data_IF_862232713809
#
_entry.id   IF_862232713809
#
_cell.length_a   1.000
_cell.length_b   1.000
_cell.length_c   1.000
_cell.angle_alpha   90.00
_cell.angle_beta   90.00
_cell.angle_gamma   90.00
#
_symmetry.space_group_name_H-M   'P 1'
#
loop_
_entity.id
_entity.type
_entity.pdbx_description
1 polymer ?
#
# COMPACT_ATOMS: atom_id res chain seq x y z
N UNK A 1 20.73 -21.17 -1.30
CA UNK A 1 21.02 -20.55 -0.60
C UNK A 1 22.08 -20.09 0.45
N UNK A 2 22.66 -20.62 1.24
CA UNK A 2 23.57 -20.56 1.96
C UNK A 2 24.98 -20.36 1.15
N UNK A 3 25.16 -21.20 0.28
CA UNK A 3 26.42 -20.88 -0.62
C UNK A 3 26.31 -19.27 -1.44
N UNK A 4 25.17 -18.71 -1.88
CA UNK A 4 24.77 -17.22 -2.16
C UNK A 4 25.21 -16.48 -1.16
N UNK A 5 24.90 -16.47 0.32
CA UNK A 5 24.89 -15.66 0.95
C UNK A 5 26.68 -15.88 1.12
N UNK A 6 27.24 -16.69 1.19
CA UNK A 6 28.97 -16.97 1.28
C UNK A 6 29.33 -16.16 0.33
N UNK A 7 29.12 -16.35 -0.87
CA UNK A 7 29.40 -15.67 -2.33
C UNK A 7 29.09 -14.38 -1.91
N UNK A 8 28.04 -13.43 -1.44
CA UNK A 8 27.71 -11.86 -1.38
C UNK A 8 28.77 -11.73 -0.58
N UNK A 9 29.06 -12.18 0.92
CA UNK A 9 30.00 -11.54 2.04
C UNK A 9 31.64 -11.48 1.42
N UNK A 10 32.21 -12.27 0.92
CA UNK A 10 32.92 -12.74 -0.02
C UNK A 10 33.57 -11.36 -1.22
N UNK A 11 32.33 -11.18 -1.48
CA UNK A 11 32.97 -10.63 -2.87
C UNK A 11 32.73 -9.16 -2.43
N UNK A 12 33.95 -8.61 -3.12
CA UNK A 12 34.22 -7.05 -2.85
C UNK A 12 33.62 -5.98 -3.37
N UNK A 13 33.44 -6.61 -5.01
CA UNK A 13 33.22 -5.74 -5.67
C UNK A 13 31.01 -5.73 -5.71
N UNK A 14 30.48 -4.06 -5.78
CA UNK A 14 29.05 -3.94 -5.87
C UNK A 14 27.92 -4.78 -7.07
N UNK A 15 28.84 -4.89 -8.18
CA UNK A 15 28.16 -5.42 -9.06
C UNK A 15 27.76 -7.04 -9.05
N UNK A 16 29.07 -7.85 -8.43
CA UNK A 16 28.68 -9.04 -8.21
C UNK A 16 27.74 -9.51 -7.16
N UNK A 17 28.08 -8.20 -6.10
CA UNK A 17 26.88 -8.79 -4.52
C UNK A 17 25.47 -8.45 -5.42
N UNK A 18 24.81 -7.53 -6.70
CA UNK A 18 23.73 -7.25 -6.75
C UNK A 18 23.25 -8.42 -7.54
N UNK A 19 24.28 -9.00 -8.45
CA UNK A 19 24.15 -10.44 -9.60
C UNK A 19 23.69 -11.39 -8.47
N UNK A 20 24.35 -11.54 -7.31
CA UNK A 20 24.28 -12.50 -6.49
C UNK A 20 22.95 -12.42 -5.78
N UNK A 21 22.74 -11.39 -5.19
CA UNK A 21 21.09 -10.52 -4.26
C UNK A 21 19.95 -10.92 -6.00
N UNK A 22 20.27 -10.87 -7.22
CA UNK A 22 19.09 -11.06 -8.12
C UNK A 22 19.03 -12.81 -8.12
N UNK A 23 20.01 -13.50 -8.33
CA UNK A 23 19.81 -14.74 -7.83
C UNK A 23 18.77 -15.34 -6.79
N UNK A 24 19.50 -14.70 -5.20
CA UNK A 24 18.69 -14.98 -4.35
C UNK A 24 16.96 -14.71 -4.47
N UNK A 25 17.51 -13.67 -5.21
CA UNK A 25 15.31 -13.56 -4.69
C UNK A 25 14.76 -14.18 -5.67
N UNK A 26 15.30 -14.50 -7.23
CA UNK A 26 15.09 -15.61 -7.61
C UNK A 26 14.56 -16.92 -7.20
N UNK A 27 15.22 -17.27 -6.43
CA UNK A 27 15.10 -18.70 -5.51
C UNK A 27 14.09 -17.97 -3.95
N UNK A 28 13.78 -17.05 -3.74
CA UNK A 28 13.18 -16.86 -2.28
C UNK A 28 11.84 -16.44 -2.80
N UNK A 29 11.46 -16.66 -4.10
CA UNK A 29 10.18 -16.56 -4.77
C UNK A 29 8.93 -18.45 -4.25
N UNK A 30 10.17 -19.76 -4.15
CA UNK A 30 9.84 -20.35 -3.49
C UNK A 30 9.75 -20.50 -2.09
N UNK A 31 8.67 -21.06 -1.29
CA UNK A 31 8.09 -20.92 -0.24
C UNK A 31 8.97 -22.00 0.90
N UNK A 32 9.64 -22.82 0.42
CA UNK A 32 10.43 -23.72 1.05
C UNK A 32 11.40 -23.35 1.31
N UNK A 33 12.28 -22.79 -0.14
CA UNK A 33 13.64 -22.26 0.30
C UNK A 33 13.94 -20.86 0.56
N UNK A 34 12.36 -19.70 0.74
CA UNK A 34 12.64 -18.50 1.59
C UNK A 34 12.20 -18.81 3.25
N UNK A 35 11.91 -19.75 3.89
CA UNK A 35 11.40 -20.75 5.22
C UNK A 35 12.90 -20.96 5.59
N UNK A 36 13.78 -22.27 5.10
CA UNK A 36 14.84 -22.82 5.25
C UNK A 36 15.93 -21.67 5.34
N UNK A 37 16.02 -20.68 4.15
CA UNK A 37 17.06 -19.43 4.93
C UNK A 37 16.50 -18.53 5.54
N UNK A 38 15.20 -18.12 5.95
CA UNK A 38 14.75 -17.47 6.99
C UNK A 38 15.31 -18.40 8.55
N UNK A 39 14.88 -19.07 8.69
CA UNK A 39 15.27 -20.35 9.81
C UNK A 39 16.55 -20.27 10.21
N UNK A 40 17.14 -20.50 8.95
CA UNK A 40 19.23 -20.06 8.94
C UNK A 40 19.35 -18.92 9.24
N UNK A 41 18.99 -18.12 9.83
CA UNK A 41 19.29 -16.53 9.79
C UNK A 41 19.39 -15.80 8.93
N UNK A 42 19.70 -15.92 7.29
CA UNK A 42 19.91 -15.72 6.29
C UNK A 42 19.16 -14.60 6.37
N UNK A 43 18.10 -14.46 5.95
CA UNK A 43 17.25 -12.95 6.17
C UNK A 43 17.55 -11.85 6.98
N UNK A 44 17.45 -12.12 8.35
CA UNK A 44 18.13 -11.55 9.53
C UNK A 44 19.29 -10.97 9.01
N UNK A 45 20.89 -11.62 8.23
CA UNK A 45 21.92 -11.21 8.36
C UNK A 45 21.90 -10.50 6.86
N UNK A 46 21.34 -10.54 5.80
CA UNK A 46 20.67 -9.21 5.15
C UNK A 46 20.49 -7.83 5.48
N UNK A 47 19.45 -8.17 6.33
CA UNK A 47 18.99 -7.23 7.08
C UNK A 47 20.23 -6.48 8.01
N UNK A 48 21.45 -7.42 8.49
CA UNK A 48 22.61 -6.67 9.27
C UNK A 48 23.26 -5.31 8.30
N UNK A 49 23.57 -4.12 8.81
CA UNK A 49 24.38 -3.13 8.16
C UNK A 49 23.44 -2.40 6.86
N UNK A 50 22.41 -2.73 6.52
CA UNK A 50 20.97 -2.51 5.43
C UNK A 50 21.46 -0.85 5.31
N UNK A 51 21.50 -0.31 6.54
CA UNK A 51 21.35 0.99 6.72
C UNK A 51 22.85 1.90 6.31
N UNK A 52 23.77 1.26 5.95
CA UNK A 52 25.68 0.86 5.48
C UNK A 52 25.60 0.80 4.30
N UNK A 53 24.64 0.36 3.54
CA UNK A 53 25.01 -0.19 2.47
C UNK A 53 24.84 0.98 1.35
N UNK A 54 25.16 1.22 0.12
CA UNK A 54 24.99 1.88 -1.19
C UNK A 54 23.00 1.47 -1.67
N UNK A 55 22.76 2.69 -2.39
CA UNK A 55 21.35 2.64 -2.72
C UNK A 55 20.95 1.26 -3.56
N UNK A 56 21.48 0.76 -4.39
CA UNK A 56 21.39 -0.21 -5.38
C UNK A 56 21.53 -1.40 -4.42
N UNK A 57 22.39 -1.27 -3.67
CA UNK A 57 22.15 -3.17 -2.75
C UNK A 57 21.22 -2.77 -1.62
N UNK A 58 20.43 -2.15 -1.11
CA UNK A 58 19.80 -1.71 -0.38
C UNK A 58 18.08 -1.93 -0.82
N UNK A 59 18.28 -1.51 -2.19
CA UNK A 59 17.44 -1.70 -3.04
C UNK A 59 17.11 -3.44 -3.49
N UNK A 60 18.45 -3.75 -3.84
CA UNK A 60 18.19 -5.29 -4.60
C UNK A 60 17.91 -6.41 -2.55
N UNK A 61 18.23 -5.83 -1.73
CA UNK A 61 17.82 -6.47 -0.57
C UNK A 61 16.68 -6.61 0.14
N UNK A 62 15.98 -5.67 -0.53
CA UNK A 62 14.83 -4.81 0.15
C UNK A 62 13.93 -6.09 -0.97
N UNK A 63 14.16 -6.41 -2.20
CA UNK A 63 13.34 -7.34 -3.20
C UNK A 63 13.74 -8.41 -2.78
N UNK A 64 14.79 -8.81 -2.20
CA UNK A 64 15.56 -10.39 -1.88
C UNK A 64 13.96 -10.31 -0.42
N UNK A 65 14.06 -9.48 0.36
CA UNK A 65 13.00 -10.08 1.91
C UNK A 65 11.97 -9.46 1.39
N UNK A 66 11.49 -8.58 0.09
CA UNK A 66 9.87 -8.66 -0.04
C UNK A 66 9.38 -10.48 -0.92
N UNK A 67 10.19 -11.06 -1.52
CA UNK A 67 9.75 -12.18 -1.59
C UNK A 67 9.83 -13.25 -1.34
N UNK A 68 10.92 -12.97 -0.11
CA UNK A 68 10.62 -14.06 0.84
C UNK A 68 10.07 -14.52 1.68
N UNK A 69 9.12 -12.80 1.93
CA UNK A 69 7.81 -12.85 3.23
C UNK A 69 6.40 -12.86 2.29
N UNK A 70 6.74 -12.32 1.18
CA UNK A 70 5.24 -12.73 0.22
C UNK A 70 4.58 -13.89 0.58
N UNK A 71 3.68 -14.28 1.01
CA UNK A 71 2.84 -15.00 0.85
C UNK A 71 3.08 -16.47 1.58
N UNK A 72 4.23 -16.35 3.01
CA UNK A 72 4.91 -17.13 3.95
C UNK A 72 4.44 -16.84 4.93
N UNK A 73 3.78 -17.44 5.61
CA UNK A 73 3.33 -16.97 7.46
C UNK A 73 4.50 -17.60 8.13
N UNK A 74 5.16 -18.30 7.83
CA UNK A 74 6.49 -18.62 8.96
C UNK A 74 7.60 -17.54 8.76
N UNK A 75 8.05 -17.14 7.85
CA UNK A 75 8.92 -16.32 7.07
C UNK A 75 8.50 -14.77 7.92
N UNK A 76 7.12 -14.55 7.96
CA UNK A 76 6.37 -13.42 8.50
C UNK A 76 7.19 -13.40 9.84
N UNK A 77 6.40 -15.01 10.38
CA UNK A 77 6.62 -15.00 12.24
C UNK A 77 8.15 -14.64 12.73
N UNK A 78 9.40 -14.97 11.83
CA UNK A 78 10.58 -14.85 11.76
C UNK A 78 10.74 -13.22 11.67
N UNK A 79 10.59 -13.26 10.44
CA UNK A 79 11.10 -11.58 10.24
C UNK A 79 10.54 -10.67 11.15
N UNK A 80 9.16 -10.77 11.86
CA UNK A 80 8.48 -10.04 12.92
C UNK A 80 9.57 -10.20 14.22
N UNK A 81 9.58 -11.43 14.56
CA UNK A 81 10.38 -11.13 15.66
C UNK A 81 12.26 -10.23 15.47
N UNK A 82 12.51 -10.32 14.79
CA UNK A 82 13.66 -9.70 13.99
C UNK A 82 13.40 -8.04 13.63
N UNK A 83 12.33 -7.59 14.29
CA UNK A 83 11.92 -6.20 14.61
C UNK A 83 12.06 -5.75 13.11
N UNK A 84 11.89 -6.34 11.85
CA UNK A 84 12.17 -5.84 10.30
C UNK A 84 10.93 -4.25 10.11
N UNK A 85 9.76 -4.57 10.50
CA UNK A 85 8.74 -3.36 11.01
C UNK A 85 9.30 -1.92 11.42
N UNK A 86 10.32 -2.08 12.20
CA UNK A 86 10.68 -1.00 13.04
C UNK A 86 11.93 -0.45 11.93
N UNK A 87 12.56 -1.54 11.64
CA UNK A 87 13.92 -1.44 10.57
C UNK A 87 13.22 -0.45 9.32
N UNK A 88 12.31 -1.32 8.95
CA UNK A 88 11.67 -0.44 7.67
C UNK A 88 11.25 1.16 7.57
N UNK A 89 10.51 1.27 8.70
CA UNK A 89 10.02 2.51 9.36
C UNK A 89 10.88 3.74 9.69
N UNK A 90 12.03 3.38 10.14
CA UNK A 90 13.41 3.86 10.68
C UNK A 90 14.12 4.24 8.89
N UNK A 91 14.33 3.11 7.69
CA UNK A 91 15.07 3.69 6.42
C UNK A 91 13.84 4.66 5.72
N UNK A 92 12.73 4.42 6.11
CA UNK A 92 11.48 5.59 5.14
C UNK A 92 11.49 6.73 5.91
N UNK A 93 11.20 6.79 7.28
CA UNK A 93 11.83 7.99 8.08
C UNK A 93 12.86 9.08 7.39
N UNK A 94 14.17 8.29 7.10
CA UNK A 94 15.74 8.50 7.20
C UNK A 94 15.45 8.96 5.39
N UNK A 95 14.77 8.40 4.31
CA UNK A 95 14.72 8.51 3.14
C UNK A 95 13.96 9.84 2.61
N UNK A 96 12.78 10.06 3.92
CA UNK A 96 12.15 11.26 3.84
C UNK A 96 12.44 12.37 4.35
N UNK A 97 13.38 12.40 5.19
CA UNK A 97 14.25 13.45 5.42
C UNK A 97 15.25 14.05 4.49
N UNK A 98 15.71 13.57 3.62
CA UNK A 98 16.97 13.89 2.01
C UNK A 98 15.93 14.65 1.71
N UNK A 99 16.84 15.71 1.27
CA UNK A 99 16.51 16.92 -0.09
C UNK A 99 15.62 16.34 -1.02
N UNK A 100 16.07 15.35 -1.50
CA UNK A 100 14.92 14.80 -2.96
C UNK A 100 15.19 13.25 -2.64
N UNK A 101 14.48 12.62 -1.87
CA UNK A 101 13.59 11.76 -1.10
C UNK A 101 13.64 10.68 -2.59
N UNK A 102 14.11 9.15 -2.97
CA UNK A 102 13.78 8.74 -3.80
C UNK A 102 12.48 7.99 -3.55
N UNK A 103 11.84 8.31 -4.38
CA UNK A 103 10.00 7.37 -4.09
C UNK A 103 10.05 6.13 -5.25
N UNK A 104 11.44 5.58 -6.02
CA UNK A 104 11.74 3.67 -6.23
C UNK A 104 11.98 2.58 -4.88
N UNK A 105 13.08 3.83 -3.87
CA UNK A 105 13.56 2.89 -2.73
C UNK A 105 11.90 3.40 -2.00
N UNK A 106 11.10 3.93 -1.66
CA UNK A 106 10.54 4.03 -0.88
C UNK A 106 8.97 3.17 -0.73
N UNK A 107 9.11 2.64 -2.41
CA UNK A 107 8.27 1.59 -3.12
C UNK A 107 8.93 0.17 -2.68
N UNK A 108 9.86 0.11 -2.86
CA UNK A 108 10.18 -0.95 -2.55
C UNK A 108 10.34 -1.27 -0.64
N UNK A 109 10.64 -0.38 0.02
CA UNK A 109 10.45 -0.36 1.41
C UNK A 109 9.26 -0.82 1.85
N UNK A 110 8.27 -0.24 1.11
CA UNK A 110 6.23 -0.70 0.99
C UNK A 110 6.30 -1.81 0.53
N UNK A 111 6.96 -1.94 -0.23
CA UNK A 111 7.20 -3.47 -0.68
C UNK A 111 7.12 -4.83 0.65
N UNK A 112 7.77 -4.76 1.30
CA UNK A 112 8.42 -5.57 2.14
C UNK A 112 7.41 -4.84 3.49
N UNK A 113 6.93 -3.93 3.76
CA UNK A 113 5.87 -3.53 5.06
C UNK A 113 4.56 -4.25 4.57
N UNK A 114 4.55 -4.32 2.66
CA UNK A 114 2.95 -4.56 2.54
C UNK A 114 3.02 -5.65 2.53
N UNK A 115 4.19 -6.80 2.60
CA UNK A 115 4.50 -8.40 2.34
C UNK A 115 4.08 -8.70 3.85
N UNK A 116 4.40 -7.96 4.90
CA UNK A 116 4.41 -8.31 6.06
C UNK A 116 2.94 -8.17 6.53
N UNK A 117 2.09 -7.17 6.13
CA UNK A 117 0.93 -6.62 6.84
C UNK A 117 -0.05 -7.47 6.72
N UNK A 118 0.15 -8.21 5.02
CA UNK A 118 -1.19 -8.66 4.67
C UNK A 118 -0.74 -9.55 4.92
N UNK A 119 -2.53 -10.31 5.62
CA UNK A 119 -3.06 -11.63 6.52
C UNK A 119 -2.04 -12.25 7.53
N UNK A 120 -1.91 -11.01 8.55
CA UNK A 120 -0.99 -10.86 9.64
C UNK A 120 -1.31 -10.20 10.43
N UNK A 121 -2.16 -10.07 11.40
CA UNK A 121 -2.82 -9.03 12.50
C UNK A 121 -1.68 -8.85 13.41
N UNK A 122 -1.42 -9.70 13.88
CA UNK A 122 0.10 -9.30 14.73
C UNK A 122 0.31 -8.23 14.17
N UNK A 123 1.07 -8.16 12.81
CA UNK A 123 2.03 -7.13 12.67
C UNK A 123 1.41 -5.93 12.00
N UNK A 124 0.39 -5.81 11.64
CA UNK A 124 -0.65 -4.93 11.38
C UNK A 124 -1.55 -4.15 12.93
N UNK A 125 -1.44 -4.95 13.73
CA UNK A 125 -1.27 -3.90 15.01
C UNK A 125 -0.07 -2.88 15.65
N UNK A 126 0.90 -4.04 15.46
CA UNK A 126 2.33 -3.47 15.78
C UNK A 126 2.99 -2.38 14.96
N UNK A 127 2.58 -2.22 13.71
CA UNK A 127 2.76 -1.43 12.94
C UNK A 127 2.03 -0.19 12.78
N UNK A 128 0.18 -0.28 13.05
CA UNK A 128 -0.39 0.89 13.21
C UNK A 128 -0.43 1.47 14.80
N UNK A 129 -0.32 1.00 15.81
CA UNK A 129 -0.15 0.96 16.92
C UNK A 129 1.06 1.98 17.63
N UNK A 130 2.35 2.29 16.23
CA UNK A 130 3.06 3.10 17.38
C UNK A 130 2.84 4.22 17.53
N UNK A 131 2.54 5.09 18.75
CA UNK A 131 2.80 5.83 18.97
C UNK A 131 3.70 6.85 19.31
N UNK A 132 4.00 8.60 19.23
CA UNK A 132 4.93 9.32 19.67
C UNK A 132 4.57 9.49 21.08
N UNK A 133 5.53 10.03 21.75
CA UNK A 133 5.28 10.89 23.00
C UNK A 133 4.03 11.76 23.21
N UNK A 134 3.85 12.60 22.21
CA UNK A 134 2.34 13.32 21.86
C UNK A 134 1.05 12.53 21.97
N UNK A 135 1.13 10.98 21.58
CA UNK A 135 -0.03 10.34 21.27
C UNK A 135 -0.42 9.65 19.86
N UNK A 136 0.25 10.71 19.35
CA UNK A 136 -0.12 10.96 17.49
C UNK A 136 0.39 9.62 16.84
N UNK A 137 -0.23 9.02 16.08
CA UNK A 137 -0.01 7.62 15.39
C UNK A 137 1.18 7.37 14.38
N UNK A 138 2.38 7.19 14.23
CA UNK A 138 3.77 7.86 13.77
C UNK A 138 3.73 6.87 12.27
N UNK A 139 2.92 5.64 12.10
CA UNK A 139 2.41 5.47 10.82
C UNK A 139 1.97 6.22 10.04
N UNK A 140 0.64 6.65 10.30
CA UNK A 140 -0.08 7.58 9.63
C UNK A 140 0.40 8.88 9.38
N UNK A 141 1.10 9.58 10.07
CA UNK A 141 1.95 10.96 10.25
C UNK A 141 2.91 9.98 9.07
N UNK A 142 3.42 9.45 9.10
CA UNK A 142 4.58 8.83 7.73
C UNK A 142 3.91 8.31 6.05
N UNK A 143 2.90 7.74 6.19
CA UNK A 143 1.78 7.31 4.92
C UNK A 143 1.41 8.67 4.33
N UNK A 144 0.98 9.65 5.07
CA UNK A 144 0.80 11.35 4.95
C UNK A 144 2.14 11.68 4.08
N UNK A 145 3.11 12.10 5.11
CA UNK A 145 4.24 12.65 4.42
C UNK A 145 4.82 12.22 3.72
N UNK A 146 4.33 11.19 3.03
CA UNK A 146 5.12 10.16 1.83
C UNK A 146 3.44 10.56 0.68
N UNK A 147 2.64 10.71 1.08
CA UNK A 147 1.35 11.05 -0.20
C UNK A 147 0.97 12.01 -0.66
N UNK A 148 1.61 13.21 0.60
CA UNK A 148 1.56 14.77 -0.04
C UNK A 148 2.98 15.46 0.22
N UNK A 149 4.06 15.03 0.20
CA UNK A 149 5.36 15.40 0.15
C UNK A 149 5.27 16.60 -0.91
N UNK A 150 5.62 17.84 -0.67
CA UNK A 150 6.11 18.69 -2.00
C UNK A 150 8.04 18.48 -2.19
N UNK A 151 8.29 17.81 -1.66
CA UNK A 151 9.62 16.98 -2.22
C UNK A 151 9.80 16.57 -3.71
N UNK A 152 8.79 15.90 -4.10
CA UNK A 152 8.34 15.31 -5.19
C UNK A 152 6.78 15.87 -5.61
N UNK A 153 6.97 16.17 -6.88
CA UNK A 153 5.98 16.28 -7.92
C UNK A 153 5.76 14.69 -8.04
N UNK A 154 4.44 14.41 -7.68
CA UNK A 154 3.82 12.71 -8.15
C UNK A 154 3.41 12.49 -9.42
N UNK A 155 3.89 13.37 -10.25
CA UNK A 155 3.65 12.83 -11.79
C UNK A 155 5.08 12.17 -12.60
N UNK A 156 6.06 12.02 -11.43
CA UNK A 156 7.11 10.89 -11.96
C UNK A 156 6.60 9.67 -11.48
N UNK A 157 6.88 8.59 -12.57
CA UNK A 157 6.07 7.23 -12.49
C UNK A 157 6.46 6.77 -11.27
N UNK A 158 7.70 6.91 -10.85
CA UNK A 158 7.77 6.03 -9.37
C UNK A 158 7.15 6.78 -7.96
N UNK A 159 6.70 7.76 -8.13
CA UNK A 159 5.93 8.92 -7.13
C UNK A 159 4.58 8.19 -7.11
N UNK A 160 4.13 7.95 -8.15
CA UNK A 160 2.55 7.76 -8.78
C UNK A 160 2.52 6.43 -8.34
N UNK A 161 3.32 5.53 -8.29
CA UNK A 161 3.20 3.69 -8.06
C UNK A 161 3.31 3.43 -6.18
N UNK A 162 4.20 4.66 -5.91
CA UNK A 162 4.37 4.40 -4.90
C UNK A 162 3.01 4.91 -3.92
N UNK A 163 2.33 6.31 -4.29
CA UNK A 163 0.57 6.94 -4.06
C UNK A 163 -0.16 5.62 -3.93
N UNK A 164 -0.81 5.18 -5.11
CA UNK A 164 -1.20 3.78 -5.45
C UNK A 164 -1.37 2.66 -4.87
N UNK A 165 0.33 2.27 -4.44
CA UNK A 165 0.98 1.11 -3.55
C UNK A 165 0.04 1.31 -2.14
N UNK A 166 0.43 2.95 -1.61
CA UNK A 166 -0.04 2.79 -0.11
C UNK A 166 -1.50 3.57 -0.28
N UNK A 167 -2.03 3.59 -0.90
CA UNK A 167 -3.75 3.65 -0.96
C UNK A 167 -4.55 2.04 -1.44
N UNK A 168 -3.23 1.64 -1.85
CA UNK A 168 -3.84 -0.16 -2.35
C UNK A 168 -3.67 -0.88 -0.95
N UNK A 169 -2.32 -0.54 -0.41
CA UNK A 169 -1.88 -1.44 0.81
C UNK A 169 -3.80 -1.01 1.83
N UNK A 170 -3.83 -0.03 2.17
CA UNK A 170 -4.72 0.48 3.19
C UNK A 170 -5.97 -0.37 2.56
N UNK A 171 -6.76 -0.61 1.44
CA UNK A 171 -7.88 -0.71 1.10
C UNK A 171 -7.92 -2.07 0.97
N UNK A 172 -6.52 -2.69 1.09
CA UNK A 172 -6.55 -4.48 0.78
C UNK A 172 -6.81 -4.72 2.79
N UNK A 173 -6.15 -3.74 3.71
CA UNK A 173 -6.33 -3.97 5.07
C UNK A 173 -7.62 -4.09 5.90
N UNK A 174 -8.34 -3.12 4.93
CA UNK A 174 -9.82 -2.98 5.29
C UNK A 174 -10.83 -4.38 4.35
N UNK A 175 -10.59 -4.59 3.27
CA UNK A 175 -11.07 -5.46 2.67
C UNK A 175 -10.86 -6.76 3.73
N UNK A 176 -9.83 -7.19 3.96
CA UNK A 176 -9.32 -8.33 4.86
C UNK A 176 -9.96 -8.16 6.27
N UNK A 177 -10.45 -7.14 7.12
CA UNK A 177 -10.79 -6.60 7.93
C UNK A 177 -12.74 -6.51 7.58
N UNK A 178 -12.87 -6.31 6.96
CA UNK A 178 -14.61 -7.08 6.41
C UNK A 178 -14.76 -8.57 6.28
N UNK A 179 -14.01 -9.08 5.93
CA UNK A 179 -14.17 -10.74 5.74
C UNK A 179 -14.00 -11.40 6.56
N UNK A 180 -13.79 -11.20 7.85
CA UNK A 180 -13.00 -11.62 9.22
C UNK A 180 -14.65 -12.53 9.47
N UNK A 181 -15.58 -13.05 9.10
CA UNK A 181 -16.88 -13.35 9.43
C UNK A 181 -16.35 -15.02 9.32
N UNK A 182 -15.49 -15.79 8.34
CA UNK A 182 -14.98 -16.86 8.05
C UNK A 182 -13.58 -17.22 8.84
N UNK A 183 -13.14 -16.20 9.85
CA UNK A 183 -12.15 -16.29 10.30
C UNK A 183 -12.45 -16.59 11.91
N UNK A 184 -11.07 -17.57 11.98
CA UNK A 184 -11.24 -18.15 13.44
C UNK A 184 -11.31 -17.28 14.57
N UNK A 185 -12.04 -17.29 15.46
CA UNK A 185 -12.79 -16.53 16.58
C UNK A 185 -11.17 -15.65 17.19
N UNK A 186 -9.69 -16.68 17.90
CA UNK A 186 -8.95 -16.35 18.20
C UNK A 186 -8.32 -15.06 17.06
N UNK A 187 -7.58 -15.34 15.95
CA UNK A 187 -7.89 -14.14 14.70
C UNK A 187 -8.54 -13.18 14.94
N UNK A 188 -9.76 -12.96 14.29
CA UNK A 188 -10.65 -11.98 14.88
C UNK A 188 -10.11 -11.09 16.16
N UNK A 189 -10.00 -11.93 17.11
CA UNK A 189 -9.76 -11.22 18.53
C UNK A 189 -8.08 -10.51 18.88
N UNK A 190 -7.16 -10.72 17.87
CA UNK A 190 -6.15 -10.14 17.47
C UNK A 190 -6.52 -9.13 16.36
N UNK A 191 -7.19 -9.49 15.26
CA UNK A 191 -8.04 -7.59 14.53
C UNK A 191 -8.30 -6.76 15.52
N UNK A 192 -9.39 -7.06 16.58
CA UNK A 192 -10.11 -6.16 17.06
C UNK A 192 -8.95 -4.92 18.39
N UNK A 193 -7.53 -5.94 18.38
CA UNK A 193 -6.85 -5.29 19.08
C UNK A 193 -6.36 -3.03 18.39
N UNK A 194 -6.88 -2.90 17.37
CA UNK A 194 -6.50 -2.08 16.83
C UNK A 194 -7.92 -1.76 15.38
N UNK A 195 -8.16 -0.66 15.83
CA UNK A 195 -9.73 -0.10 15.10
C UNK A 195 -8.83 0.86 13.89
N UNK A 196 -8.20 -0.37 12.85
CA UNK A 196 -7.86 0.59 11.64
C UNK A 196 -9.11 1.00 10.92
N UNK A 197 -10.54 0.82 11.09
CA UNK A 197 -11.53 1.60 10.22
C UNK A 197 -11.50 2.78 10.92
N UNK A 198 -11.88 3.08 12.34
CA UNK A 198 -11.76 4.02 13.18
C UNK A 198 -10.58 5.26 12.69
N UNK A 199 -9.42 4.60 12.56
CA UNK A 199 -8.06 5.25 12.17
C UNK A 199 -8.21 5.96 10.68
N UNK A 200 -8.58 5.28 10.16
CA UNK A 200 -8.81 5.69 8.44
C UNK A 200 -9.85 7.39 8.30
N UNK A 201 -10.83 7.13 8.79
CA UNK A 201 -11.41 7.89 9.31
C UNK A 201 -10.94 9.32 9.89
N UNK A 202 -10.39 9.26 11.06
CA UNK A 202 -9.55 9.62 12.14
C UNK A 202 -8.48 10.79 11.46
N UNK A 203 -8.08 10.13 10.70
CA UNK A 203 -6.53 11.06 9.65
C UNK A 203 -6.57 11.08 8.27
N UNK A 204 -8.40 11.08 8.18
CA UNK A 204 -8.53 12.04 7.17
C UNK A 204 -8.07 11.06 5.82
N UNK A 205 -8.16 9.65 5.67
CA UNK A 205 -7.80 8.71 4.47
C UNK A 205 -9.70 8.96 3.20
N UNK A 206 -10.52 9.29 4.18
CA UNK A 206 -11.83 9.11 3.60
C UNK A 206 -11.70 10.36 1.94
N UNK A 207 -11.25 11.26 2.78
CA UNK A 207 -11.68 12.82 1.72
C UNK A 207 -10.30 12.27 1.13
N UNK A 208 -8.59 11.98 1.09
CA UNK A 208 -7.83 11.38 0.42
C UNK A 208 -7.93 10.75 -0.41
N UNK A 209 -8.64 9.53 -0.57
CA UNK A 209 -9.65 8.90 -1.87
C UNK A 209 -10.12 9.43 -2.60
N UNK A 210 -11.67 10.75 -2.05
CA UNK A 210 -11.63 11.88 -3.25
C UNK A 210 -11.13 12.42 -4.02
N UNK A 211 -9.86 12.87 -3.74
CA UNK A 211 -8.76 14.13 -3.91
C UNK A 211 -7.63 12.95 -5.02
N UNK A 212 -7.79 12.00 -4.39
CA UNK A 212 -7.35 10.82 -5.27
C UNK A 212 -7.39 10.78 -6.76
N UNK A 213 -8.81 10.23 -6.69
CA UNK A 213 -9.70 10.49 -7.83
C UNK A 213 -10.31 11.57 -8.50
N UNK A 214 -9.94 12.57 -8.15
CA UNK A 214 -10.06 14.11 -9.10
C UNK A 214 -9.01 14.39 -9.25
N UNK A 215 -7.69 13.63 -9.41
CA UNK A 215 -6.17 14.49 -9.55
C UNK A 215 -5.94 13.37 -11.22
N UNK A 216 -6.49 14.70 -12.12
CA UNK A 216 -6.45 14.21 -13.63
C UNK A 216 -4.92 13.79 -14.45
N UNK A 217 -4.09 14.23 -13.50
CA UNK A 217 -2.37 14.10 -13.58
C UNK A 217 -1.95 13.02 -12.86
N UNK A 218 -2.84 12.39 -12.48
CA UNK A 218 -2.59 11.25 -11.57
C UNK A 218 -3.21 9.88 -12.43
N UNK A 219 -4.54 10.24 -13.12
CA UNK A 219 -5.37 9.64 -13.71
C UNK A 219 -5.22 9.30 -15.12
N UNK A 220 -4.24 9.46 -15.58
CA UNK A 220 -3.55 9.88 -17.24
C UNK A 220 -3.71 8.30 -17.95
N UNK A 221 -3.91 7.39 -17.02
CA UNK A 221 -4.05 6.04 -17.99
C UNK A 221 -5.09 5.18 -17.39
N UNK A 222 -5.96 4.22 -17.69
CA UNK A 222 -6.81 3.26 -17.65
C UNK A 222 -6.84 2.51 -16.48
N UNK A 223 -5.28 2.09 -16.25
CA UNK A 223 -4.93 1.13 -15.06
C UNK A 223 -4.63 2.14 -14.21
N UNK A 224 -4.08 3.35 -13.77
CA UNK A 224 -4.25 4.75 -12.99
C UNK A 224 -5.45 4.57 -11.99
N UNK A 225 -6.71 4.47 -13.06
CA UNK A 225 -8.12 5.07 -12.69
C UNK A 225 -8.53 3.84 -11.89
N UNK A 226 -8.20 2.56 -12.73
CA UNK A 226 -9.07 1.08 -11.76
C UNK A 226 -8.25 0.58 -10.30
N UNK A 227 -7.14 1.56 -10.45
CA UNK A 227 -6.07 1.26 -9.26
C UNK A 227 -6.74 2.01 -8.29
N UNK A 228 -6.88 3.14 -8.61
CA UNK A 228 -6.89 4.29 -7.68
C UNK A 228 -9.07 4.45 -7.26
N UNK A 229 -9.64 4.03 -7.99
CA UNK A 229 -11.44 3.49 -8.05
C UNK A 229 -11.41 1.99 -7.08
N UNK A 230 -10.17 1.52 -7.29
CA UNK A 230 -10.45 -0.09 -6.87
C UNK A 230 -9.86 0.38 -5.30
N UNK A 231 -8.83 1.01 -4.91
CA UNK A 231 -8.21 1.11 -3.67
C UNK A 231 -9.21 2.15 -3.08
N UNK A 232 -10.02 3.32 -3.67
CA UNK A 232 -10.62 4.14 -2.94
C UNK A 232 -11.86 3.46 -2.51
N UNK A 233 -12.61 2.46 -3.73
CA UNK A 233 -14.01 1.37 -3.07
C UNK A 233 -13.62 0.69 -1.58
N UNK A 234 -12.27 0.44 -1.51
CA UNK A 234 -11.98 -0.33 -0.55
C UNK A 234 -12.25 0.24 1.45
N UNK A 235 -11.69 1.60 0.51
CA UNK A 235 -11.01 2.38 2.05
C UNK A 235 -12.48 3.03 1.98
N UNK A 236 -13.19 3.34 1.25
CA UNK A 236 -14.89 3.96 1.71
C UNK A 236 -15.51 3.02 2.22
N UNK A 237 -15.37 1.81 2.72
CA UNK A 237 -16.42 0.54 3.28
C UNK A 237 -16.17 1.12 5.11
N UNK A 238 -14.56 1.77 5.47
CA UNK A 238 -14.00 2.13 6.18
C UNK A 238 -15.13 3.72 6.93
N UNK A 239 -15.79 4.18 5.84
CA UNK A 239 -15.92 5.75 6.03
C UNK A 239 -17.47 5.95 6.17
N UNK A 240 -18.04 7.26 6.54
CA UNK A 240 -19.04 7.83 6.67
C UNK A 240 -19.24 8.86 5.59
N UNK A 241 -20.64 9.55 4.74
CA UNK A 241 -20.35 10.15 4.10
C UNK A 241 -19.74 11.43 4.55
N UNK A 242 -19.82 12.07 5.26
CA UNK A 242 -19.39 13.49 6.23
C UNK A 242 -18.31 13.28 6.19
N UNK A 243 -17.65 12.18 6.17
CA UNK A 243 -15.77 11.62 6.11
C UNK A 243 -15.12 11.99 4.80
N UNK A 244 -15.98 11.80 3.69
CA UNK A 244 -15.36 12.29 1.94
C UNK A 244 -14.65 13.44 1.66
N UNK A 245 -16.11 14.37 2.44
CA UNK A 245 -16.01 15.59 1.54
C UNK A 245 -15.86 17.09 2.42
N UNK A 246 -15.29 18.19 2.27
CA UNK A 246 -14.73 19.46 2.80
C UNK A 246 -16.05 19.95 2.53
N UNK A 247 -16.71 20.19 1.82
CA UNK A 247 -17.66 21.11 1.13
C UNK A 247 -18.55 20.54 0.09
N UNK A 248 -19.79 21.28 -0.27
CA UNK A 248 -20.86 20.81 -1.43
C UNK A 248 -20.37 20.60 -2.20
N UNK A 249 -19.01 22.27 -2.97
CA UNK A 249 -18.67 22.33 -4.12
C UNK A 249 -17.50 20.81 -4.79
N UNK A 250 -16.96 20.46 -3.81
CA UNK A 250 -15.98 19.12 -3.52
C UNK A 250 -16.92 18.10 -3.94
N UNK A 251 -17.76 17.79 -3.79
CA UNK A 251 -19.03 16.34 -3.58
C UNK A 251 -19.76 16.65 -5.38
N UNK A 252 -20.12 18.08 -5.77
CA UNK A 252 -20.76 17.84 -6.85
C UNK A 252 -19.48 18.03 -8.19
N UNK A 253 -18.04 18.25 -7.89
CA UNK A 253 -17.09 17.85 -8.53
C UNK A 253 -16.26 16.36 -8.80
N UNK A 254 -17.20 15.78 -7.86
CA UNK A 254 -16.55 14.42 -7.68
C UNK A 254 -17.61 13.59 -8.37
N UNK A 255 -19.05 14.00 -8.16
CA UNK A 255 -19.92 13.34 -9.00
C UNK A 255 -19.87 13.65 -10.39
N UNK A 256 -19.76 14.95 -10.71
CA UNK A 256 -19.06 15.10 -11.94
C UNK A 256 -18.35 14.29 -12.96
N UNK A 257 -17.39 14.33 -11.94
CA UNK A 257 -16.19 13.20 -12.35
C UNK A 257 -16.68 12.23 -13.01
N UNK A 258 -16.87 11.49 -11.84
CA UNK A 258 -17.25 9.48 -11.74
C UNK A 258 -18.74 9.90 -12.89
N UNK A 259 -19.76 10.87 -13.51
CA UNK A 259 -20.46 10.48 -14.53
C UNK A 259 -19.27 10.73 -15.90
N UNK A 260 -18.11 11.75 -16.00
CA UNK A 260 -17.12 11.72 -17.11
C UNK A 260 -16.90 10.16 -17.29
N UNK A 261 -16.29 9.73 -16.01
CA UNK A 261 -15.78 8.04 -15.93
C UNK A 261 -16.70 7.01 -16.71
N UNK A 262 -18.02 7.05 -16.12
CA UNK A 262 -18.77 6.20 -16.05
C UNK A 262 -19.47 6.34 -17.94
N UNK A 263 -19.52 7.43 -18.09
CA UNK A 263 -19.49 7.30 -20.04
C UNK A 263 -18.70 6.94 -20.84
N UNK A 264 -17.55 7.50 -20.12
CA UNK A 264 -16.15 6.79 -20.80
C UNK A 264 -15.96 5.37 -21.07
N UNK A 265 -16.30 4.63 -19.69
CA UNK A 265 -16.05 3.07 -19.72
C UNK A 265 -17.46 2.65 -20.47
N UNK A 266 -18.73 2.97 -20.15
CA UNK A 266 -19.51 2.42 -21.12
C UNK A 266 -19.52 2.66 -22.54
N UNK A 267 -18.70 3.63 -23.21
CA UNK A 267 -18.55 3.82 -24.42
C UNK A 267 -17.61 2.71 -25.07
N UNK A 268 -16.16 2.64 -24.11
CA UNK A 268 -14.89 1.66 -24.24
C UNK A 268 -15.98 -0.02 -24.37
N UNK A 269 -16.45 -0.18 -23.35
CA UNK A 269 -16.99 -1.38 -23.13
C UNK A 269 -17.98 -1.50 -24.03
N UNK A 270 -18.83 -1.24 -24.79
CA UNK A 270 -19.57 -1.20 -26.06
C UNK A 270 -18.41 -1.69 -27.11
N UNK A 271 -17.78 -0.94 -27.49
CA UNK A 271 -16.17 -1.17 -28.80
C UNK A 271 -15.60 -2.25 -28.34
N UNK A 272 -15.28 -2.99 -26.89
CA UNK A 272 -14.43 -3.66 -26.50
C UNK A 272 -15.19 -5.03 -26.64
N UNK A 273 -15.37 -5.75 -28.10
CA UNK A 273 -16.20 -6.93 -28.66
C UNK A 273 -15.04 -8.02 -29.27
N UNK A 274 -13.92 -7.55 -29.56
CA UNK A 274 -12.85 -8.22 -30.02
C UNK A 274 -11.79 -9.51 -29.38
N UNK A 275 -12.26 -8.88 -27.70
CA UNK A 275 -10.76 -9.60 -27.10
C UNK A 275 -11.14 -10.28 -25.86
N UNK A 276 -12.79 -10.27 -25.40
CA UNK A 276 -13.48 -11.07 -24.39
C UNK A 276 -13.00 -10.68 -23.07
N UNK A 277 -11.99 -10.29 -22.77
CA UNK A 277 -11.54 -10.26 -21.54
C UNK A 277 -12.69 -8.71 -20.52
N UNK A 278 -13.51 -8.34 -20.97
CA UNK A 278 -14.53 -7.55 -20.20
C UNK A 278 -13.71 -6.49 -19.35
N UNK A 279 -12.39 -6.13 -19.95
CA UNK A 279 -11.73 -5.03 -18.86
C UNK A 279 -12.17 -3.85 -18.79
N UNK A 280 -12.88 -3.17 -19.62
CA UNK A 280 -13.62 -2.06 -19.70
C UNK A 280 -15.05 -2.08 -18.88
N UNK A 281 -15.73 -3.11 -19.37
CA UNK A 281 -16.86 -3.55 -18.27
C UNK A 281 -16.63 -3.98 -16.35
N UNK A 282 -15.36 -4.30 -16.15
CA UNK A 282 -15.11 -4.34 -15.24
C UNK A 282 -14.39 -2.69 -14.31
N UNK A 283 -13.76 -2.31 -15.21
CA UNK A 283 -13.71 -0.64 -14.83
C UNK A 283 -14.73 -0.05 -14.41
N UNK A 284 -15.72 0.06 -15.38
CA UNK A 284 -17.20 0.75 -15.21
C UNK A 284 -17.87 0.71 -14.15
N UNK A 285 -18.07 -0.98 -13.72
CA UNK A 285 -18.38 -1.54 -12.48
C UNK A 285 -17.58 -1.21 -11.18
N UNK A 286 -16.51 -0.67 -11.44
CA UNK A 286 -15.61 -0.11 -10.40
C UNK A 286 -16.25 1.43 -9.91
N UNK A 287 -16.37 1.97 -11.51
CA UNK A 287 -16.65 3.64 -10.99
C UNK A 287 -17.82 3.29 -10.66
N UNK A 288 -18.68 2.99 -10.82
CA UNK A 288 -20.37 2.48 -10.26
C UNK A 288 -20.35 1.93 -8.89
N UNK A 289 -19.24 0.68 -8.38
CA UNK A 289 -19.57 0.84 -6.89
C UNK A 289 -18.83 1.67 -6.18
N UNK A 290 -17.58 2.54 -6.53
CA UNK A 290 -17.05 3.48 -6.22
C UNK A 290 -18.12 4.82 -5.91
N UNK A 291 -18.91 4.82 -6.60
CA UNK A 291 -19.98 6.02 -6.42
C UNK A 291 -21.09 5.72 -5.56
N UNK A 292 -21.57 3.94 -5.42
CA UNK A 292 -22.67 3.78 -4.74
C UNK A 292 -21.55 4.04 -2.88
N UNK A 293 -19.88 3.94 -2.52
CA UNK A 293 -19.63 3.39 -1.29
C UNK A 293 -19.87 4.81 -1.18
N UNK A 294 -19.49 6.09 -2.19
CA UNK A 294 -19.34 7.69 -1.60
C UNK A 294 -20.92 7.84 -1.35
N UNK A 295 -21.58 7.99 -2.15
CA UNK A 295 -23.12 8.54 -2.12
C UNK A 295 -24.17 7.66 -1.73
N UNK A 296 -23.65 6.19 -1.44
CA UNK A 296 -24.79 5.39 -1.39
C UNK A 296 -25.94 5.18 -2.20
N UNK A 297 -27.03 4.56 -1.85
CA UNK A 297 -28.17 4.33 -2.89
C UNK A 297 -29.02 5.73 -3.54
N UNK A 298 -28.52 6.63 -3.33
CA UNK A 298 -28.92 7.83 -3.54
C UNK A 298 -28.42 8.69 -3.96
N UNK A 299 -28.94 9.35 -5.31
CA UNK A 299 -28.15 10.38 -6.00
C UNK A 299 -28.19 12.10 -4.94
N UNK A 300 -26.35 12.28 -5.11
CA UNK A 300 -25.91 13.29 -4.74
C UNK A 300 -26.75 14.04 -3.53
N UNK A 301 -26.80 13.55 -2.43
CA UNK A 301 -27.45 14.09 -0.99
C UNK A 301 -26.70 15.11 -1.13
N UNK A 302 -27.90 16.65 -1.05
CA UNK A 302 -27.85 18.10 -0.55
C UNK A 302 -27.57 18.01 0.97
N UNK A 303 -26.42 18.45 1.10
CA UNK A 303 -25.55 18.87 2.33
C UNK A 303 -26.68 19.73 2.91
N UNK A 304 -27.32 19.75 3.92
CA UNK A 304 -27.99 20.14 4.77
C UNK A 304 -27.50 21.47 5.26
N UNK A 305 -27.51 22.87 4.70
CA UNK A 305 -27.01 23.79 5.73
C UNK A 305 -27.54 23.64 6.80
N UNK A 306 -26.92 23.56 8.02
CA UNK A 306 -26.94 23.97 9.84
C UNK A 306 -25.57 24.86 9.12
N UNK A 307 -26.36 26.51 9.16
CA UNK A 307 -26.12 27.77 9.63
C UNK A 307 -26.90 27.58 10.74
N UNK A 308 -25.50 27.89 12.26
CA UNK A 308 -25.84 28.72 13.35
C UNK A 308 -25.48 29.89 13.38
#
# INVERSE_FOLDING_TARGET
MQDLLRQYKESEMEFDKIVILEKMKENLHEYATAENFAKTGGLTELLNNLSRLSPPLKTMILQCLAAAIQGCAHVKEIMFEARILEKMNTLWREELSNQSPNPKFLADCLLVVSSMLRNYPTAQNAFFSEQTETGDLVVFSLLLRTTESSAWNCYDKYCRRLKFRIFRLLGDLIDERNLLDDTPLERRKVYSKFDLPAEIKEHGWCHRVVRLVLDDQLLNTHVNVESAIEAGKEIAQACSQKDFFTDHQESLTLASRLEVLETKYDDLARTDTEDGLGYYEKVRSLVADFRKAVYGNGSVVSVASTHV
#
